data_IF_107405151766
#
_entry.id   IF_107405151766
#
_cell.length_a   1.000
_cell.length_b   1.000
_cell.length_c   1.000
_cell.angle_alpha   90.00
_cell.angle_beta   90.00
_cell.angle_gamma   90.00
#
_symmetry.space_group_name_H-M   'P 1'
#
loop_
_entity.id
_entity.type
_entity.pdbx_description
1 polymer ?
#
# COMPACT_ATOMS: atom_id res chain seq x y z
N UNK A 1 16.48 35.81 20.01
CA UNK A 1 16.57 34.90 18.91
C UNK A 1 17.24 33.53 20.01
N UNK A 2 16.16 32.38 19.93
CA UNK A 2 16.84 31.66 20.99
C UNK A 2 16.97 30.55 19.80
N UNK A 3 18.31 30.19 20.14
CA UNK A 3 18.64 28.71 19.03
C UNK A 3 18.05 27.62 19.07
N UNK A 4 17.60 26.80 18.50
CA UNK A 4 16.74 25.72 18.22
C UNK A 4 17.89 24.44 18.46
N UNK A 5 17.07 23.62 19.87
CA UNK A 5 17.80 22.96 20.03
C UNK A 5 17.75 21.47 19.60
N UNK A 6 18.86 21.09 19.78
CA UNK A 6 19.57 20.05 18.64
C UNK A 6 17.89 18.59 18.98
N UNK A 7 17.18 18.36 18.02
CA UNK A 7 16.42 17.67 18.31
C UNK A 7 17.01 16.45 18.42
N UNK A 8 16.74 15.32 19.70
CA UNK A 8 17.09 14.05 20.07
C UNK A 8 15.77 12.95 19.45
N UNK A 9 16.35 12.12 18.64
CA UNK A 9 15.62 11.19 18.21
C UNK A 9 14.84 10.38 19.45
N UNK A 10 13.55 10.76 19.27
CA UNK A 10 13.19 9.61 19.98
C UNK A 10 12.82 7.95 19.90
N UNK A 11 13.60 7.00 20.64
CA UNK A 11 13.79 5.97 21.05
C UNK A 11 12.12 5.47 20.88
N UNK A 12 11.11 4.61 20.54
CA UNK A 12 10.06 3.72 21.29
C UNK A 12 10.69 2.55 20.90
N UNK A 13 10.79 1.29 22.59
CA UNK A 13 10.44 0.34 22.01
C UNK A 13 9.09 -0.16 22.24
N UNK A 14 8.79 -1.44 21.02
CA UNK A 14 7.91 -1.87 20.92
C UNK A 14 8.62 -3.55 20.91
N UNK A 15 8.43 -4.17 22.28
CA UNK A 15 8.51 -5.30 22.13
C UNK A 15 7.38 -6.47 22.23
N UNK A 16 7.60 -6.69 20.83
CA UNK A 16 6.38 -8.01 19.96
C UNK A 16 6.62 -8.94 21.21
N UNK A 17 4.98 -9.22 21.67
CA UNK A 17 4.62 -10.14 22.59
C UNK A 17 5.67 -11.88 21.94
N UNK A 18 6.08 -12.64 22.71
CA UNK A 18 6.28 -13.57 22.12
C UNK A 18 5.14 -14.47 21.63
N UNK A 19 4.82 -14.34 20.49
CA UNK A 19 3.84 -15.00 19.84
C UNK A 19 4.36 -17.07 20.40
N UNK A 20 3.57 -17.69 21.15
CA UNK A 20 3.70 -19.13 21.67
C UNK A 20 3.71 -19.58 20.85
N UNK A 21 3.18 -19.61 19.41
CA UNK A 21 2.86 -20.57 18.56
C UNK A 21 4.44 -21.25 17.86
N UNK A 22 4.67 -22.59 18.14
CA UNK A 22 5.90 -23.01 17.87
C UNK A 22 5.62 -23.21 16.34
N UNK A 23 6.18 -21.88 16.23
CA UNK A 23 7.27 -22.47 14.89
C UNK A 23 8.41 -22.91 14.93
N UNK A 24 8.36 -24.23 14.71
CA UNK A 24 9.78 -24.65 14.80
C UNK A 24 10.78 -24.89 13.45
N UNK A 25 11.10 -23.48 13.17
CA UNK A 25 12.29 -23.03 12.85
C UNK A 25 13.35 -22.01 13.31
N UNK A 26 14.30 -22.44 13.84
CA UNK A 26 15.25 -21.25 14.29
C UNK A 26 16.25 -20.96 13.04
N UNK A 27 16.71 -19.62 12.72
CA UNK A 27 18.05 -18.68 13.14
C UNK A 27 17.42 -18.01 12.36
N UNK A 28 16.41 -16.68 13.12
CA UNK A 28 16.97 -15.22 13.10
C UNK A 28 16.80 -14.67 14.41
N UNK A 29 18.30 -14.35 15.62
CA UNK A 29 18.02 -13.87 16.82
C UNK A 29 18.14 -12.16 16.60
N UNK A 30 17.60 -11.81 15.01
CA UNK A 30 17.46 -10.01 14.91
C UNK A 30 16.37 -9.22 14.41
N UNK A 31 15.40 -10.03 15.04
CA UNK A 31 13.53 -10.34 14.59
C UNK A 31 13.56 -9.08 16.20
N UNK A 32 14.40 -9.20 17.05
CA UNK A 32 14.26 -7.99 17.77
C UNK A 32 15.00 -6.54 17.62
N UNK A 33 15.26 -6.52 16.43
CA UNK A 33 15.30 -5.19 16.15
C UNK A 33 14.53 -3.99 16.39
N UNK A 34 15.22 -2.89 17.27
CA UNK A 34 14.50 -1.40 17.65
C UNK A 34 14.00 -1.03 16.11
N UNK A 35 12.87 -0.32 16.45
CA UNK A 35 11.72 0.60 15.89
C UNK A 35 12.47 1.49 16.11
N UNK A 36 13.50 2.62 15.25
CA UNK A 36 14.23 3.59 15.22
C UNK A 36 12.62 4.46 14.54
N UNK A 37 12.58 5.10 15.30
CA UNK A 37 11.31 6.78 15.04
C UNK A 37 12.22 7.75 14.79
N UNK A 38 12.25 8.87 14.01
CA UNK A 38 12.52 10.22 14.63
C UNK A 38 11.40 10.52 15.59
N UNK A 39 11.32 11.08 16.08
CA UNK A 39 10.38 11.92 16.64
C UNK A 39 9.24 12.55 16.33
N UNK A 40 8.16 12.61 15.80
CA UNK A 40 7.32 12.58 15.08
C UNK A 40 6.65 14.08 15.80
N UNK A 41 7.10 14.86 16.43
CA UNK A 41 6.81 15.77 16.99
C UNK A 41 7.40 16.62 16.90
N UNK A 42 8.58 16.47 15.73
CA UNK A 42 9.73 17.35 15.47
C UNK A 42 9.03 18.21 13.72
N UNK A 43 8.22 17.21 13.38
CA UNK A 43 7.60 17.54 11.95
C UNK A 43 6.86 18.18 11.96
N UNK A 44 6.75 19.18 11.14
CA UNK A 44 5.79 20.27 10.71
C UNK A 44 4.16 19.74 10.80
N UNK A 45 3.38 19.54 11.71
CA UNK A 45 1.96 18.66 11.99
C UNK A 45 1.11 19.45 11.07
N UNK A 46 -0.41 18.75 10.57
CA UNK A 46 -1.57 19.56 10.40
C UNK A 46 -2.18 19.62 11.93
N UNK A 47 -2.66 20.99 12.03
CA UNK A 47 -3.21 21.17 13.31
C UNK A 47 -4.09 20.17 13.69
N UNK A 48 -4.77 19.31 13.02
CA UNK A 48 -6.10 18.70 13.64
C UNK A 48 -5.68 16.89 14.03
N UNK A 49 -4.54 16.91 14.12
CA UNK A 49 -3.36 15.50 14.44
C UNK A 49 -2.91 15.94 16.12
N UNK A 50 -3.55 14.98 16.79
CA UNK A 50 -3.21 15.01 18.48
C UNK A 50 -1.57 13.93 18.23
N UNK A 51 -1.15 14.46 19.34
CA UNK A 51 0.41 13.81 19.23
C UNK A 51 0.27 12.30 19.33
N UNK A 52 -1.06 11.87 20.18
CA UNK A 52 -0.72 10.61 20.45
C UNK A 52 -1.27 9.75 18.45
N UNK A 53 -1.89 10.30 17.62
CA UNK A 53 -2.02 10.04 16.23
C UNK A 53 -1.04 10.13 15.26
N UNK A 54 -0.01 11.40 16.07
CA UNK A 54 1.09 11.73 15.34
C UNK A 54 2.03 10.49 15.75
N UNK A 55 2.29 10.02 16.58
CA UNK A 55 2.90 8.89 17.10
C UNK A 55 3.01 7.54 16.79
N UNK A 56 1.03 7.27 16.51
CA UNK A 56 0.95 6.03 16.12
C UNK A 56 0.92 5.90 14.28
N UNK A 57 0.82 7.07 14.04
CA UNK A 57 0.92 6.52 12.30
C UNK A 57 2.38 6.70 11.92
N UNK A 58 3.22 7.30 12.66
CA UNK A 58 4.45 7.30 12.57
C UNK A 58 5.12 5.54 12.83
N UNK A 59 4.56 5.26 13.98
CA UNK A 59 5.03 3.72 14.27
C UNK A 59 4.19 2.50 12.81
N UNK A 60 3.18 2.98 13.22
CA UNK A 60 1.95 2.31 11.64
C UNK A 60 2.81 1.95 10.27
N UNK A 61 3.55 3.76 9.93
CA UNK A 61 4.23 3.37 8.60
C UNK A 61 5.44 2.95 8.68
N UNK A 62 6.07 2.93 9.89
CA UNK A 62 7.57 2.19 9.69
C UNK A 62 7.08 0.42 10.21
N UNK A 63 6.16 0.02 10.74
CA UNK A 63 5.67 -1.62 10.66
C UNK A 63 5.09 -2.01 9.33
N UNK A 64 4.68 -1.20 8.48
CA UNK A 64 4.02 -0.83 6.85
C UNK A 64 5.47 -1.69 6.09
N UNK A 65 6.40 -0.51 6.53
CA UNK A 65 7.82 -0.94 5.44
C UNK A 65 8.67 -2.15 6.27
N UNK A 66 8.54 -2.80 7.32
CA UNK A 66 9.27 -3.50 8.03
C UNK A 66 8.50 -4.70 7.57
N UNK A 67 7.39 -5.14 7.51
CA UNK A 67 6.48 -6.37 7.36
C UNK A 67 6.58 -6.68 5.71
N UNK A 68 6.73 -5.39 5.39
CA UNK A 68 6.69 -5.76 3.80
C UNK A 68 8.13 -5.82 3.26
N UNK A 69 9.08 -4.99 3.93
CA UNK A 69 11.00 -6.32 3.46
C UNK A 69 10.56 -7.57 4.29
N UNK A 70 10.36 -7.79 5.52
CA UNK A 70 10.02 -9.58 5.91
C UNK A 70 9.44 -10.22 4.56
N UNK A 71 8.33 -9.65 4.17
CA UNK A 71 7.62 -10.75 3.11
C UNK A 71 8.56 -10.93 1.91
N UNK A 72 9.68 -10.24 1.62
CA UNK A 72 9.81 -10.02 0.23
C UNK A 72 11.46 -10.95 0.48
N UNK A 73 12.01 -11.20 1.69
CA UNK A 73 12.70 -11.77 2.34
C UNK A 73 12.57 -13.26 2.29
N UNK A 74 11.25 -13.86 2.78
CA UNK A 74 10.62 -14.69 2.64
C UNK A 74 9.87 -15.61 1.57
N UNK A 75 9.42 -14.50 0.99
CA UNK A 75 8.66 -14.55 -0.39
C UNK A 75 9.45 -15.16 -1.46
N UNK A 76 8.83 -16.19 -2.04
CA UNK A 76 9.68 -17.21 -3.39
C UNK A 76 9.94 -15.61 -4.43
N UNK A 77 10.62 -15.89 -5.36
CA UNK A 77 10.92 -13.86 -6.26
C UNK A 77 9.54 -14.07 -7.52
N UNK A 78 8.70 -14.94 -7.47
CA UNK A 78 7.74 -14.40 -7.94
C UNK A 78 6.74 -13.84 -7.49
N UNK A 79 6.77 -13.47 -6.09
CA UNK A 79 5.81 -12.84 -5.46
C UNK A 79 6.30 -11.70 -4.74
N UNK A 80 7.38 -11.39 -5.22
CA UNK A 80 8.37 -9.91 -4.84
C UNK A 80 7.07 -8.86 -5.46
N UNK A 81 6.73 -8.79 -6.93
CA UNK A 81 6.46 -7.43 -7.33
C UNK A 81 4.84 -7.55 -6.52
N UNK A 82 4.35 -8.20 -5.63
CA UNK A 82 3.17 -7.80 -4.81
C UNK A 82 3.77 -7.28 -3.36
N UNK A 83 4.73 -7.26 -3.03
CA UNK A 83 5.65 -6.19 -1.84
C UNK A 83 4.79 -5.03 -1.98
N UNK A 84 4.95 -4.38 -3.15
CA UNK A 84 4.67 -2.76 -2.75
C UNK A 84 3.44 -2.66 -2.61
N UNK A 85 1.99 -3.58 -2.89
CA UNK A 85 0.83 -3.78 -2.73
C UNK A 85 0.29 -4.14 -1.27
N UNK A 86 1.63 -4.77 -0.88
CA UNK A 86 0.75 -5.19 0.63
C UNK A 86 1.90 -3.87 1.30
N UNK A 87 2.61 -3.37 0.73
CA UNK A 87 3.26 -2.26 2.32
C UNK A 87 2.27 -1.10 1.74
N UNK A 88 1.10 -0.39 0.79
CA UNK A 88 0.37 0.29 0.24
C UNK A 88 -1.03 0.10 1.31
N UNK A 89 -1.12 -1.69 0.96
CA UNK A 89 -2.35 -1.66 1.81
C UNK A 89 -1.93 -1.05 3.24
N UNK A 90 -1.31 -1.85 3.93
CA UNK A 90 -0.71 -2.05 5.63
C UNK A 90 -0.52 -0.33 5.65
N UNK A 91 -0.15 0.81 5.03
CA UNK A 91 -0.54 2.24 5.19
C UNK A 91 -1.61 2.37 5.01
N UNK A 92 -2.47 2.02 4.29
CA UNK A 92 -4.02 2.41 3.95
C UNK A 92 -4.82 1.82 5.63
N UNK A 93 -4.35 0.58 5.63
CA UNK A 93 -5.48 -0.08 7.30
C UNK A 93 -4.53 0.37 8.18
N UNK A 94 -3.99 1.62 8.32
CA UNK A 94 -3.13 1.70 9.57
C UNK A 94 -4.06 2.90 9.83
N UNK A 95 -5.58 3.18 9.67
CA UNK A 95 -6.81 3.80 10.62
C UNK A 95 -6.38 5.85 10.73
N UNK A 96 -5.44 6.21 10.18
CA UNK A 96 -4.43 7.32 10.04
C UNK A 96 -4.74 8.14 9.24
N UNK A 97 -4.13 9.21 8.55
CA UNK A 97 -4.48 10.19 7.60
C UNK A 97 -4.25 9.42 5.90
N UNK A 98 -2.94 8.54 6.21
CA UNK A 98 -2.35 8.01 5.13
C UNK A 98 -3.61 7.64 4.46
N UNK A 99 -4.49 7.03 5.46
CA UNK A 99 -5.72 6.22 4.73
C UNK A 99 -6.56 7.31 3.82
N UNK A 100 -6.18 8.47 3.99
CA UNK A 100 -7.64 9.15 3.58
C UNK A 100 -6.84 9.43 2.41
N UNK A 101 -7.84 9.19 1.24
CA UNK A 101 -7.16 9.33 -0.05
C UNK A 101 -7.35 7.96 -0.94
N UNK A 102 -7.65 6.90 -0.15
CA UNK A 102 -7.55 5.74 -0.65
C UNK A 102 -8.50 5.18 -1.54
N UNK A 103 -9.68 5.56 -1.26
CA UNK A 103 -10.85 5.38 -2.50
C UNK A 103 -10.66 6.70 -3.83
N UNK A 104 -9.86 7.67 -3.25
CA UNK A 104 -9.73 8.69 -4.19
C UNK A 104 -8.81 8.34 -5.03
N UNK A 105 -7.98 7.53 -4.98
CA UNK A 105 -6.52 7.18 -5.75
C UNK A 105 -7.42 5.72 -6.11
N UNK A 106 -8.22 5.07 -5.54
CA UNK A 106 -8.52 3.90 -6.69
C UNK A 106 -9.55 4.18 -7.89
N UNK A 107 -10.69 4.88 -7.91
CA UNK A 107 -11.35 5.71 -8.13
C UNK A 107 -10.57 6.68 -9.67
N UNK A 108 -9.23 7.37 -9.04
CA UNK A 108 -8.62 8.45 -10.50
C UNK A 108 -7.98 6.82 -10.66
N UNK A 109 -7.47 5.93 -10.53
CA UNK A 109 -6.97 4.58 -11.49
C UNK A 109 -8.12 3.48 -11.80
N UNK A 110 -9.05 3.51 -11.54
CA UNK A 110 -10.41 2.72 -12.30
C UNK A 110 -10.58 2.65 -13.60
N UNK A 111 -10.64 1.64 -14.49
CA UNK A 111 -10.56 1.49 -16.53
C UNK A 111 -11.74 2.30 -16.50
N UNK A 112 -13.00 2.61 -15.97
CA UNK A 112 -14.45 3.83 -16.39
C UNK A 112 -13.76 4.89 -16.21
N UNK A 113 -12.33 5.51 -15.38
CA UNK A 113 -11.95 6.51 -15.54
C UNK A 113 -11.11 6.75 -16.72
N UNK A 114 -10.19 5.34 -17.25
CA UNK A 114 -9.68 5.79 -18.29
C UNK A 114 -9.94 5.75 -20.02
N UNK A 115 -11.26 4.77 -19.87
CA UNK A 115 -12.28 5.18 -21.23
C UNK A 115 -12.87 6.97 -21.13
N UNK A 116 -12.36 7.65 -20.23
CA UNK A 116 -12.35 9.18 -21.26
C UNK A 116 -11.24 9.14 -21.69
N UNK A 117 -11.54 9.35 -23.12
CA UNK A 117 -10.52 9.70 -24.11
C UNK A 117 -8.96 9.59 -23.49
N UNK A 118 -7.78 9.13 -24.54
CA UNK A 118 -6.48 8.67 -23.97
C UNK A 118 -5.57 9.67 -23.40
N UNK A 119 -6.24 11.32 -23.85
CA UNK A 119 -5.20 12.31 -23.91
C UNK A 119 -5.79 12.83 -22.45
N UNK A 120 -7.53 12.83 -21.76
CA UNK A 120 -7.96 13.33 -20.63
C UNK A 120 -7.19 12.51 -19.19
N UNK A 121 -6.89 11.08 -19.43
CA UNK A 121 -5.57 11.18 -18.39
C UNK A 121 -4.62 11.89 -18.02
N UNK A 122 -4.43 12.30 -19.14
CA UNK A 122 -3.11 13.65 -18.52
C UNK A 122 -3.65 14.72 -18.18
N UNK A 123 -5.16 14.75 -17.92
CA UNK A 123 -5.39 16.21 -17.33
C UNK A 123 -6.14 16.27 -16.00
N UNK A 124 -6.43 15.34 -15.66
CA UNK A 124 -7.10 15.19 -13.93
C UNK A 124 -5.72 14.57 -13.00
N UNK A 125 -4.97 15.14 -12.32
CA UNK A 125 -4.99 14.92 -10.77
C UNK A 125 -6.02 14.54 -9.70
N UNK A 126 -6.35 13.70 -9.32
CA UNK A 126 -6.90 13.79 -8.37
C UNK A 126 -7.65 14.79 -7.46
N UNK A 127 -8.91 14.96 -7.43
CA UNK A 127 -9.69 16.18 -6.73
C UNK A 127 -9.14 17.25 -5.92
N UNK A 128 -8.42 16.08 -4.92
CA UNK A 128 -7.68 16.27 -4.11
C UNK A 128 -6.27 16.07 -3.66
N UNK A 129 -5.63 16.32 -4.97
CA UNK A 129 -4.37 16.22 -4.80
C UNK A 129 -3.75 16.78 -3.86
N UNK A 130 -4.21 18.09 -3.78
CA UNK A 130 -2.94 19.39 -2.65
C UNK A 130 -3.27 18.54 -1.06
N UNK A 131 -4.57 17.86 -1.07
CA UNK A 131 -4.48 17.40 0.43
C UNK A 131 -3.40 16.10 0.29
N UNK A 132 -4.18 15.35 -0.59
CA UNK A 132 -3.13 13.43 -1.18
C UNK A 132 -1.37 13.68 -0.41
N UNK A 133 -0.83 14.79 -1.33
CA UNK A 133 0.13 15.40 -0.82
C UNK A 133 0.57 15.94 -0.18
N UNK A 134 -0.10 16.89 0.47
CA UNK A 134 0.34 17.19 1.92
C UNK A 134 0.23 16.06 3.10
N UNK A 135 -0.71 15.14 2.74
CA UNK A 135 -0.84 13.92 3.43
C UNK A 135 0.49 12.93 3.56
N UNK A 136 1.02 12.67 2.73
CA UNK A 136 2.26 11.83 2.23
C UNK A 136 3.60 12.56 2.42
N UNK A 137 3.44 13.88 2.24
CA UNK A 137 4.74 14.34 2.81
C UNK A 137 4.77 15.06 3.88
N UNK A 138 4.30 15.01 4.97
CA UNK A 138 4.14 14.90 6.28
C UNK A 138 5.01 13.58 6.70
N UNK A 139 4.89 12.28 6.77
CA UNK A 139 5.57 11.32 6.64
C UNK A 139 6.85 11.05 5.93
N UNK A 140 7.40 12.25 5.26
CA UNK A 140 8.20 12.49 4.32
C UNK A 140 8.46 11.12 3.67
N UNK A 141 6.84 10.40 3.09
CA UNK A 141 6.51 10.23 2.10
C UNK A 141 6.28 10.39 0.85
N UNK A 142 7.23 9.66 -0.36
CA UNK A 142 6.66 10.04 -1.86
C UNK A 142 5.67 9.05 -1.99
N UNK A 143 4.58 9.85 -2.70
CA UNK A 143 2.98 8.75 -3.31
C UNK A 143 3.94 7.88 -4.02
N UNK A 144 4.39 8.09 -5.27
CA UNK A 144 5.20 6.97 -5.87
C UNK A 144 6.30 5.99 -5.87
N UNK A 145 6.65 6.63 -4.45
CA UNK A 145 6.81 4.98 -3.28
C UNK A 145 6.65 4.34 -2.85
N UNK A 146 5.94 4.45 -2.78
CA UNK A 146 4.14 4.05 -2.58
C UNK A 146 3.53 3.09 -3.77
N UNK A 147 4.10 3.16 -4.74
CA UNK A 147 3.34 2.80 -5.97
C UNK A 147 2.06 3.90 -6.65
N UNK A 148 1.83 4.68 -5.66
CA UNK A 148 1.03 5.89 -6.42
C UNK A 148 1.34 6.80 -6.92
N UNK A 149 0.95 7.03 -8.49
CA UNK A 149 1.15 7.62 -9.61
C UNK A 149 1.43 9.17 -9.02
N UNK A 150 1.27 9.60 -8.26
CA UNK A 150 1.43 11.16 -8.03
C UNK A 150 2.65 11.77 -7.62
N UNK A 151 2.86 12.50 -8.09
CA UNK A 151 4.68 13.30 -7.57
C UNK A 151 4.38 14.92 -7.06
N UNK A 152 4.72 15.09 -5.64
CA UNK A 152 4.81 16.17 -5.00
C UNK A 152 5.74 17.09 -5.09
N UNK A 153 6.84 16.97 -5.91
CA UNK A 153 7.72 17.51 -5.83
C UNK A 153 7.89 19.23 -6.71
N UNK A 154 7.27 19.16 -8.12
CA UNK A 154 6.54 20.13 -8.42
C UNK A 154 5.35 19.92 -10.07
N UNK A 155 4.87 21.15 -10.03
CA UNK A 155 4.08 20.99 -11.93
C UNK A 155 3.11 19.79 -12.19
N UNK A 156 2.03 19.71 -11.71
CA UNK A 156 1.39 18.72 -12.67
C UNK A 156 1.30 18.40 -13.71
N UNK A 157 2.48 18.64 -14.48
CA UNK A 157 2.55 18.65 -15.82
C UNK A 157 3.31 17.53 -16.10
N UNK A 158 3.98 16.85 -14.89
CA UNK A 158 4.43 15.49 -14.75
C UNK A 158 4.21 14.33 -14.14
N UNK A 159 2.65 14.36 -14.30
CA UNK A 159 1.65 13.30 -13.78
C UNK A 159 1.59 11.81 -14.60
N UNK A 160 2.57 11.00 -14.04
CA UNK A 160 2.88 9.47 -14.62
C UNK A 160 1.27 9.40 -15.17
N UNK A 161 1.68 9.04 -16.21
CA UNK A 161 0.24 8.10 -17.03
C UNK A 161 0.23 6.72 -16.06
N UNK A 162 -1.15 6.57 -15.12
CA UNK A 162 -1.53 5.83 -14.50
C UNK A 162 -1.50 4.60 -15.72
N UNK A 163 -1.04 3.40 -15.31
CA UNK A 163 -1.84 2.12 -15.75
C UNK A 163 -2.88 1.71 -15.16
N UNK A 164 -3.98 1.62 -15.66
CA UNK A 164 -5.12 1.22 -14.94
C UNK A 164 -5.08 -0.07 -14.19
N UNK A 165 -5.83 0.12 -12.58
CA UNK A 165 -6.07 -1.17 -12.12
C UNK A 165 -6.58 -2.36 -13.14
N UNK A 166 -6.09 -3.26 -12.53
CA UNK A 166 -6.12 -4.43 -13.65
C UNK A 166 -6.49 -5.83 -12.24
N UNK A 167 -7.48 -6.01 -12.19
CA UNK A 167 -8.31 -7.20 -11.42
C UNK A 167 -8.16 -8.24 -11.88
N UNK A 168 -7.18 -8.68 -12.53
CA UNK A 168 -6.54 -10.19 -12.65
C UNK A 168 -5.83 -10.84 -12.18
N UNK A 169 -5.49 -11.63 -12.00
CA UNK A 169 -4.95 -12.48 -10.95
C UNK A 169 -3.33 -12.48 -11.74
N UNK A 170 -3.19 -13.35 -12.64
CA UNK A 170 -2.15 -12.98 -13.42
C UNK A 170 -1.28 -12.10 -13.72
N UNK A 171 -1.83 -11.18 -13.45
CA UNK A 171 -1.66 -9.60 -14.09
C UNK A 171 -0.50 -9.32 -12.42
N UNK A 172 -0.73 -9.31 -11.17
CA UNK A 172 0.13 -9.25 -10.24
C UNK A 172 1.52 -9.77 -10.08
N UNK A 173 1.77 -11.17 -9.97
CA UNK A 173 2.86 -11.42 -9.59
C UNK A 173 4.11 -11.75 -10.99
N UNK A 174 3.48 -10.81 -11.74
CA UNK A 174 4.62 -10.51 -12.83
C UNK A 174 6.35 -9.21 -12.53
N UNK A 175 7.06 -10.19 -12.72
CA UNK A 175 8.64 -9.34 -12.23
C UNK A 175 8.65 -8.49 -12.91
N UNK A 176 8.56 -6.89 -12.57
CA UNK A 176 9.22 -5.82 -13.14
C UNK A 176 10.22 -5.92 -13.97
N UNK A 177 10.84 -7.40 -14.28
CA UNK A 177 12.13 -7.25 -15.28
C UNK A 177 12.00 -7.31 -16.65
N UNK A 178 11.05 -7.31 -16.96
CA UNK A 178 10.28 -7.24 -18.42
C UNK A 178 10.30 -6.02 -19.06
N UNK A 179 11.83 -5.01 -18.78
CA UNK A 179 12.09 -3.42 -19.56
C UNK A 179 11.68 -3.35 -20.70
N UNK A 180 11.19 -4.16 -21.40
CA UNK A 180 10.74 -4.04 -22.50
C UNK A 180 9.37 -3.00 -22.72
N UNK A 181 8.52 -3.43 -21.68
CA UNK A 181 7.13 -2.21 -21.83
C UNK A 181 7.31 -1.04 -21.16
N UNK A 182 8.88 -0.84 -20.19
CA UNK A 182 9.01 0.30 -19.20
C UNK A 182 10.40 0.79 -20.00
N UNK A 183 9.69 2.05 -20.22
CA UNK A 183 10.32 3.33 -20.02
C UNK A 183 11.14 3.77 -18.92
N UNK A 184 12.36 4.68 -18.84
CA UNK A 184 13.69 4.55 -17.97
C UNK A 184 13.16 5.03 -16.58
N UNK A 185 11.60 5.30 -16.40
CA UNK A 185 11.37 5.86 -15.17
C UNK A 185 10.48 4.91 -14.32
N UNK A 186 9.69 3.45 -14.53
CA UNK A 186 9.11 2.56 -14.13
C UNK A 186 9.13 0.76 -13.43
N UNK A 187 10.63 1.32 -12.61
CA UNK A 187 10.34 0.17 -11.71
C UNK A 187 9.48 -0.02 -10.92
N UNK A 188 8.58 0.95 -10.72
CA UNK A 188 7.27 0.98 -10.19
C UNK A 188 5.96 1.04 -11.08
N UNK A 189 5.21 -0.56 -11.25
CA UNK A 189 3.71 -0.21 -11.73
C UNK A 189 2.97 -0.16 -10.96
N UNK A 190 2.32 1.06 -11.29
CA UNK A 190 1.51 2.05 -9.96
C UNK A 190 0.15 1.51 -10.05
N UNK A 191 -0.50 1.42 -11.17
CA UNK A 191 -1.35 0.39 -11.10
C UNK A 191 -1.36 -1.21 -10.79
N UNK A 192 -0.58 -1.60 -11.00
CA UNK A 192 -0.27 -3.04 -10.37
C UNK A 192 -0.30 -3.24 -8.67
N UNK A 193 0.56 -2.41 -8.27
CA UNK A 193 0.41 -1.71 -6.89
C UNK A 193 -0.67 -1.27 -6.04
N UNK A 194 -1.48 -0.33 -6.64
CA UNK A 194 -2.67 -0.31 -6.22
C UNK A 194 -3.80 -1.72 -6.64
N UNK A 195 -3.54 -2.27 -7.21
CA UNK A 195 -4.66 -3.42 -7.50
C UNK A 195 -3.92 -4.26 -6.34
N UNK A 196 -3.03 -4.93 -6.04
CA UNK A 196 -2.28 -5.70 -4.86
C UNK A 196 -2.54 -5.46 -3.92
N UNK A 197 -2.67 -3.96 -3.84
CA UNK A 197 -3.62 -3.33 -2.11
C UNK A 197 -5.07 -3.28 -2.23
N UNK A 198 -5.60 -3.14 -2.99
CA UNK A 198 -7.24 -3.44 -2.97
C UNK A 198 -7.19 -4.84 -2.78
N UNK A 199 -6.43 -6.09 -3.52
CA UNK A 199 -6.65 -7.38 -3.21
C UNK A 199 -7.13 -8.12 -2.02
N UNK A 200 -5.84 -6.96 -1.39
CA UNK A 200 -4.90 -7.61 0.15
C UNK A 200 -6.47 -6.46 0.96
N UNK A 201 -7.15 -6.01 0.46
CA UNK A 201 -8.15 -5.04 1.45
C UNK A 201 -10.19 -5.68 1.00
N UNK A 202 -9.89 -6.65 0.06
CA UNK A 202 -11.09 -7.34 -0.74
C UNK A 202 -10.97 -8.30 0.56
N UNK A 203 -9.82 -9.30 0.05
CA UNK A 203 -9.72 -10.70 1.41
C UNK A 203 -10.18 -10.14 2.45
N UNK A 204 -9.56 -9.29 3.48
CA UNK A 204 -9.84 -8.49 4.55
C UNK A 204 -11.64 -8.36 4.51
N UNK A 205 -11.96 -7.38 3.82
CA UNK A 205 -13.02 -7.10 3.72
C UNK A 205 -14.13 -8.70 3.64
N UNK A 206 -14.42 -9.37 2.33
CA UNK A 206 -14.78 -10.56 2.45
C UNK A 206 -14.23 -11.46 3.02
N UNK A 207 -13.16 -12.14 3.71
CA UNK A 207 -13.24 -13.33 4.63
C UNK A 207 -12.51 -12.88 5.93
N UNK A 208 -12.77 -11.79 5.98
CA UNK A 208 -11.87 -11.03 7.32
C UNK A 208 -10.18 -11.13 7.45
N UNK A 209 -9.82 -10.40 8.67
CA UNK A 209 -8.28 -10.12 8.76
C UNK A 209 -7.47 -11.10 8.81
N UNK A 210 -8.14 -12.01 9.44
CA UNK A 210 -7.15 -13.19 9.54
C UNK A 210 -6.60 -13.98 8.33
N UNK A 211 -7.56 -13.96 7.42
CA UNK A 211 -7.61 -14.39 5.52
C UNK A 211 -6.26 -14.04 5.07
N UNK A 212 -5.95 -12.33 5.56
CA UNK A 212 -4.81 -11.78 4.93
C UNK A 212 -3.45 -12.71 5.62
N UNK A 213 -3.54 -12.84 6.64
CA UNK A 213 -2.15 -13.77 7.54
C UNK A 213 -2.14 -14.97 6.78
N UNK A 214 -2.55 -15.73 6.58
CA UNK A 214 -3.27 -17.01 6.20
C UNK A 214 -2.66 -16.98 4.73
N UNK A 215 -3.86 -16.18 3.56
CA UNK A 215 -2.82 -15.79 2.34
C UNK A 215 -1.06 -15.42 2.05
N UNK A 216 -0.85 -14.73 3.01
CA UNK A 216 0.82 -14.25 3.04
C UNK A 216 1.74 -15.82 3.70
N UNK A 217 1.34 -16.19 4.36
CA UNK A 217 2.07 -17.56 4.69
C UNK A 217 1.83 -18.46 3.50
N UNK A 218 0.35 -18.94 2.31
CA UNK A 218 0.23 -19.41 2.25
C UNK A 218 1.17 -18.77 -0.01
N UNK A 219 1.59 -18.00 0.23
CA UNK A 219 2.83 -17.20 -0.64
C UNK A 219 3.95 -18.26 -0.88
N UNK A 220 4.07 -18.59 0.84
CA UNK A 220 5.48 -19.56 0.85
C UNK A 220 5.26 -20.83 -0.05
N UNK A 221 3.97 -21.65 0.30
CA UNK A 221 3.65 -22.38 -0.50
C UNK A 221 3.20 -22.99 -1.72
N UNK A 222 2.92 -21.68 -2.32
CA UNK A 222 1.99 -21.97 -3.61
C UNK A 222 2.82 -20.51 -4.72
N UNK A 223 2.92 -21.35 -5.39
CA UNK A 223 3.81 -20.55 -7.00
C UNK A 223 2.95 -19.60 -7.70
N UNK A 224 1.66 -20.31 -7.99
CA UNK A 224 0.73 -19.53 -8.27
C UNK A 224 -0.76 -19.31 -7.76
N UNK A 225 -1.36 -17.63 -8.33
CA UNK A 225 -2.15 -17.27 -7.58
C UNK A 225 -3.43 -18.19 -7.47
N UNK A 226 -3.71 -18.60 -8.10
CA UNK A 226 -4.63 -19.80 -9.07
C UNK A 226 -4.73 -20.80 -7.68
N UNK A 227 -3.87 -21.13 -7.98
CA UNK A 227 -3.67 -22.57 -6.54
C UNK A 227 -3.25 -22.13 -5.48
N UNK A 228 -2.63 -20.67 -5.20
CA UNK A 228 -3.37 -20.49 -3.69
C UNK A 228 -4.56 -19.63 -3.29
N UNK A 229 -5.39 -19.35 -4.19
CA UNK A 229 -6.69 -18.86 -4.04
C UNK A 229 -7.70 -20.09 -3.65
N UNK A 230 -7.64 -20.83 -4.52
CA UNK A 230 -8.13 -22.55 -4.03
C UNK A 230 -7.93 -22.94 -2.93
N UNK A 231 -7.07 -23.03 -2.72
CA UNK A 231 -6.45 -23.50 -1.21
C UNK A 231 -6.72 -22.86 -0.03
N UNK A 232 -6.69 -21.77 0.00
CA UNK A 232 -6.85 -20.39 0.96
C UNK A 232 -8.44 -20.53 1.64
N UNK A 233 -9.38 -20.16 0.06
CA UNK A 233 -10.46 -19.43 0.41
C UNK A 233 -11.47 -20.36 0.21
N UNK A 234 -11.40 -21.80 -0.87
CA UNK A 234 -12.07 -22.52 -1.18
C UNK A 234 -13.14 -22.23 -2.21
N UNK A 235 -12.51 -21.34 -2.94
CA UNK A 235 -13.22 -20.55 -4.63
C UNK A 235 -12.49 -20.50 -5.57
N UNK A 236 -13.06 -21.09 -6.71
CA UNK A 236 -12.62 -20.56 -8.01
C UNK A 236 -11.64 -19.80 -8.21
N UNK A 237 -10.69 -19.67 -9.07
CA UNK A 237 -9.75 -18.17 -9.19
C UNK A 237 -10.85 -17.45 -10.13
N UNK A 238 -11.74 -17.80 -10.70
CA UNK A 238 -12.81 -16.82 -11.71
C UNK A 238 -13.71 -16.30 -10.78
N UNK A 239 -14.39 -17.05 -9.61
CA UNK A 239 -15.10 -16.66 -9.23
C UNK A 239 -14.72 -15.20 -7.90
N UNK A 240 -13.23 -15.54 -7.21
CA UNK A 240 -12.37 -14.98 -6.84
C UNK A 240 -11.96 -13.24 -7.26
N UNK A 241 -12.07 -13.62 -8.80
CA UNK A 241 -11.28 -12.39 -9.78
C UNK A 241 -12.97 -11.47 -9.78
N UNK A 242 -14.28 -12.01 -10.36
CA UNK A 242 -15.25 -11.77 -10.23
C UNK A 242 -15.30 -10.51 -9.24
N UNK A 243 -15.18 -11.52 -7.24
CA UNK A 243 -15.73 -10.96 -6.17
C UNK A 243 -14.41 -9.59 -6.39
N UNK A 244 -13.54 -9.56 -6.25
CA UNK A 244 -12.57 -9.01 -6.06
C UNK A 244 -12.40 -7.61 -6.79
N UNK A 245 -13.10 -7.66 -8.56
CA UNK A 245 -13.33 -6.71 -9.79
C UNK A 245 -14.84 -6.05 -8.96
N UNK A 246 -15.61 -7.00 -8.68
CA UNK A 246 -16.82 -6.19 -8.17
C UNK A 246 -16.85 -5.12 -6.70
N UNK A 247 -15.64 -5.40 -6.12
CA UNK A 247 -15.50 -4.62 -4.70
C UNK A 247 -15.12 -3.75 -5.32
N UNK A 248 -13.87 -3.60 -6.16
CA UNK A 248 -13.11 -2.65 -6.90
C UNK A 248 -13.77 -1.34 -7.26
N UNK A 249 -15.15 -1.81 -8.12
CA UNK A 249 -16.11 -1.33 -9.13
C UNK A 249 -16.82 -0.16 -8.28
N UNK A 250 -16.93 -0.59 -6.37
CA UNK A 250 -17.97 -0.31 -5.45
C UNK A 250 -17.10 0.70 -5.01
N UNK A 251 -16.10 0.34 -4.76
CA UNK A 251 -15.20 1.52 -3.75
C UNK A 251 -14.58 2.66 -4.91
N UNK A 252 -14.81 2.73 -6.36
CA UNK A 252 -14.71 3.44 -7.18
C UNK A 252 -16.49 4.30 -7.45
N UNK A 253 -17.59 3.90 -6.53
CA UNK A 253 -18.16 4.65 -7.27
C UNK A 253 -18.81 5.44 -5.61
N UNK A 254 -17.97 5.39 -4.52
CA UNK A 254 -18.78 5.69 -3.20
C UNK A 254 -19.10 6.87 -2.62
N UNK A 255 -18.41 7.74 -3.21
CA UNK A 255 -17.86 9.02 -3.19
C UNK A 255 -19.70 10.86 -3.38
N UNK A 256 -20.45 9.96 -4.57
CA UNK A 256 -21.29 10.95 -4.61
C UNK A 256 -22.45 11.32 -3.37
N UNK A 257 -22.31 10.55 -2.35
CA UNK A 257 -23.31 10.79 -1.45
C UNK A 257 -23.20 11.82 0.00
N UNK A 258 -21.93 11.49 0.66
CA UNK A 258 -21.63 12.48 1.73
C UNK A 258 -21.07 13.94 1.39
N UNK A 259 -21.28 14.74 0.56
CA UNK A 259 -20.82 15.95 0.37
C UNK A 259 -22.36 16.76 0.83
N UNK A 260 -23.56 16.31 1.05
CA UNK A 260 -24.73 17.41 1.27
C UNK A 260 -24.45 17.24 2.83
#
# INVERSE_FOLDING_TARGET
MGMPWPARPMTVWLRPEPVTQRFMFATSSSLQEEIQLTSPLLLRRPVDLSDGQVVAEAVAVRLAFRVSAEFSLNAPRSWRAIQPGLRLWLVWNSAGRLALGKEEVIRWMHPQAANQEPWRLVKGAPDRYPELCQNYWFWNLRPYVLGIPINCDNQLQDLLRPNAISTKLYHLPVPSQYWELSGINTRFSPGRTVAAATLFDYVAATYGPAAVTEMLEAFQRYRRMESLIQAVFDVSPEAFEAGWAAYVNDLAQHDEVAAE
#
